data_IF_159684988174
#
_entry.id   IF_159684988174
#
_cell.length_a   1.000
_cell.length_b   1.000
_cell.length_c   1.000
_cell.angle_alpha   90.00
_cell.angle_beta   90.00
_cell.angle_gamma   90.00
#
_symmetry.space_group_name_H-M   'P 1'
#
loop_
_entity.id
_entity.type
_entity.pdbx_description
1 polymer ?
#
# COMPACT_ATOMS: atom_id res chain seq x y z
N UNK A 1 -31.75 -30.46 3.32
CA UNK A 1 -29.89 -30.64 3.90
C UNK A 1 -29.71 -29.46 4.69
N UNK A 2 -29.38 -29.78 6.10
CA UNK A 2 -29.87 -28.56 6.79
C UNK A 2 -28.54 -28.15 7.21
N UNK A 3 -27.81 -27.24 6.50
CA UNK A 3 -26.53 -26.48 6.59
C UNK A 3 -26.53 -25.22 6.60
N UNK A 4 -25.47 -24.34 7.03
CA UNK A 4 -25.44 -22.50 7.00
C UNK A 4 -24.91 -22.50 5.74
N UNK A 5 -25.57 -21.82 4.26
CA UNK A 5 -25.34 -21.71 2.87
C UNK A 5 -23.77 -20.84 3.33
N UNK A 6 -22.94 -21.43 1.99
CA UNK A 6 -21.49 -21.06 1.80
C UNK A 6 -20.92 -20.34 0.58
N UNK A 7 -20.51 -19.87 -0.38
CA UNK A 7 -20.06 -19.63 -1.38
C UNK A 7 -18.85 -20.14 -1.67
N UNK A 8 -19.27 -20.93 -2.91
CA UNK A 8 -17.71 -21.42 -3.86
C UNK A 8 -17.12 -20.67 -4.47
N UNK A 9 -16.44 -21.24 -5.72
CA UNK A 9 -15.51 -20.65 -7.22
C UNK A 9 -17.01 -20.42 -7.87
N UNK A 10 -17.59 -21.50 -7.58
CA UNK A 10 -18.60 -21.97 -8.85
C UNK A 10 -19.90 -20.90 -8.75
N UNK A 11 -20.38 -20.80 -7.47
CA UNK A 11 -21.66 -19.90 -7.02
C UNK A 11 -20.93 -18.58 -7.30
N UNK A 12 -19.59 -17.98 -6.92
CA UNK A 12 -19.10 -16.76 -7.52
C UNK A 12 -19.18 -16.57 -8.90
N UNK A 13 -18.67 -17.58 -10.00
CA UNK A 13 -19.05 -17.37 -11.30
C UNK A 13 -20.55 -16.93 -11.53
N UNK A 14 -20.85 -18.28 -11.41
CA UNK A 14 -22.69 -17.65 -11.57
C UNK A 14 -23.07 -16.18 -11.26
N UNK A 15 -22.65 -15.67 -10.16
CA UNK A 15 -23.06 -14.18 -9.67
C UNK A 15 -22.64 -13.27 -10.56
N UNK A 16 -21.66 -13.16 -10.82
CA UNK A 16 -20.61 -12.94 -11.46
C UNK A 16 -21.40 -12.53 -12.89
N UNK A 17 -21.25 -13.69 -13.75
CA UNK A 17 -21.33 -13.75 -15.29
C UNK A 17 -22.71 -13.18 -15.06
N UNK A 18 -24.22 -13.39 -14.01
CA UNK A 18 -24.98 -13.38 -14.10
C UNK A 18 -25.06 -10.96 -13.66
N UNK A 19 -24.05 -10.78 -13.09
CA UNK A 19 -24.61 -9.35 -12.45
C UNK A 19 -23.87 -8.67 -13.96
N UNK A 20 -22.88 -9.22 -14.96
CA UNK A 20 -22.25 -8.64 -15.99
C UNK A 20 -22.92 -8.93 -17.10
N UNK A 21 -23.79 -9.96 -17.24
CA UNK A 21 -24.36 -10.05 -18.60
C UNK A 21 -25.19 -10.37 -18.54
N UNK A 22 -26.59 -10.47 -17.76
CA UNK A 22 -27.83 -10.93 -17.74
C UNK A 22 -28.50 -10.54 -16.94
N UNK A 23 -27.91 -9.56 -15.60
CA UNK A 23 -28.69 -8.49 -14.88
C UNK A 23 -29.71 -7.12 -16.01
N UNK A 24 -30.78 -7.26 -16.17
CA UNK A 24 -31.23 -6.25 -17.71
C UNK A 24 -32.39 -5.04 -16.48
N UNK A 25 -32.06 -5.96 -15.23
CA UNK A 25 -33.66 -4.83 -14.40
C UNK A 25 -32.65 -4.08 -12.98
N UNK A 26 -31.68 -4.41 -12.38
CA UNK A 26 -31.24 -4.22 -11.17
C UNK A 26 -30.47 -2.85 -11.21
N UNK A 27 -29.23 -2.72 -12.22
CA UNK A 27 -29.11 -1.58 -11.81
C UNK A 27 -28.81 -0.83 -13.43
N UNK A 28 -29.04 0.88 -13.11
CA UNK A 28 -28.87 1.43 -14.69
C UNK A 28 -27.23 2.12 -15.24
N UNK A 29 -26.73 1.61 -14.05
CA UNK A 29 -25.07 2.13 -14.69
C UNK A 29 -24.14 0.75 -14.35
N UNK A 30 -23.50 0.51 -15.23
CA UNK A 30 -22.62 -0.17 -15.78
C UNK A 30 -21.15 0.07 -14.68
N UNK A 31 -21.07 0.69 -13.92
CA UNK A 31 -20.21 1.99 -13.04
C UNK A 31 -20.79 0.28 -11.70
N UNK A 32 -22.07 0.67 -11.69
CA UNK A 32 -22.73 -0.15 -10.82
C UNK A 32 -21.78 -1.56 -10.60
N UNK A 33 -21.95 -2.02 -11.70
CA UNK A 33 -21.82 -3.59 -11.61
C UNK A 33 -20.76 -4.02 -11.47
N UNK A 34 -19.77 -3.26 -11.89
CA UNK A 34 -18.57 -3.05 -11.65
C UNK A 34 -17.97 -2.56 -10.39
N UNK A 35 -18.60 -2.18 -9.66
CA UNK A 35 -18.01 -2.16 -7.86
C UNK A 35 -18.76 -3.23 -7.40
N UNK A 36 -20.15 -3.97 -7.58
CA UNK A 36 -20.74 -4.69 -6.70
C UNK A 36 -19.60 -6.02 -7.47
N UNK A 37 -19.18 -6.63 -8.37
CA UNK A 37 -18.25 -7.38 -8.82
C UNK A 37 -17.24 -7.43 -7.68
N UNK A 38 -16.53 -6.17 -7.94
CA UNK A 38 -15.42 -6.01 -6.53
C UNK A 38 -16.33 -6.24 -5.13
N UNK A 39 -16.80 -5.76 -4.91
CA UNK A 39 -17.12 -6.43 -3.41
C UNK A 39 -17.35 -7.77 -3.57
N UNK A 40 -17.63 -8.59 -4.54
CA UNK A 40 -18.38 -9.87 -4.16
C UNK A 40 -16.94 -10.96 -4.28
N UNK A 41 -16.08 -10.45 -5.02
CA UNK A 41 -14.65 -10.71 -5.41
C UNK A 41 -13.85 -10.40 -3.91
N UNK A 42 -13.71 -8.93 -3.58
CA UNK A 42 -12.93 -8.67 -2.11
C UNK A 42 -13.82 -10.17 -0.88
N UNK A 43 -14.73 -9.88 -1.09
CA UNK A 43 -15.74 -10.60 0.18
C UNK A 43 -14.53 -11.99 0.28
N UNK A 44 -15.04 -12.73 -0.97
CA UNK A 44 -14.79 -13.84 -1.21
C UNK A 44 -13.02 -14.11 -0.46
N UNK A 45 -12.68 -13.02 -1.02
CA UNK A 45 -10.73 -13.23 -1.43
C UNK A 45 -10.02 -12.75 -0.22
N UNK A 46 -11.16 -12.50 0.84
CA UNK A 46 -10.41 -11.70 2.08
C UNK A 46 -10.87 -12.21 3.32
N UNK A 47 -12.10 -12.33 3.05
CA UNK A 47 -13.07 -12.82 4.49
C UNK A 47 -13.55 -11.60 4.93
N UNK A 48 -13.35 -10.58 4.46
CA UNK A 48 -13.57 -9.36 5.41
C UNK A 48 -14.86 -9.26 5.77
N UNK A 49 -15.17 -8.46 6.96
CA UNK A 49 -16.96 -8.05 7.28
C UNK A 49 -17.21 -6.72 6.04
N UNK A 50 -18.31 -7.06 5.55
CA UNK A 50 -18.92 -6.01 4.70
C UNK A 50 -18.41 -4.28 4.90
N UNK A 51 -18.87 -4.28 6.04
CA UNK A 51 -19.13 -3.01 7.04
C UNK A 51 -17.33 -2.83 6.78
N UNK A 52 -16.22 -3.20 6.67
CA UNK A 52 -14.89 -3.07 6.49
C UNK A 52 -14.71 -2.42 5.05
N UNK A 53 -15.55 -2.59 3.77
CA UNK A 53 -15.33 -2.27 2.63
C UNK A 53 -16.49 -1.34 2.14
N UNK A 54 -17.69 -1.33 2.80
CA UNK A 54 -18.83 -0.29 2.79
C UNK A 54 -19.50 0.29 3.93
N UNK A 55 -20.25 1.20 3.82
CA UNK A 55 -20.62 2.21 5.25
C UNK A 55 -21.62 1.24 6.07
N UNK A 56 -20.78 0.55 7.09
CA UNK A 56 -22.02 0.08 8.19
C UNK A 56 -23.29 0.60 8.98
N UNK A 57 -23.19 2.26 8.82
CA UNK A 57 -24.59 2.83 8.45
C UNK A 57 -24.74 3.24 10.08
N UNK A 58 -24.22 2.58 10.95
CA UNK A 58 -24.46 2.27 12.55
C UNK A 58 -23.66 3.23 13.42
N UNK A 59 -24.05 4.43 13.74
CA UNK A 59 -23.61 5.19 14.35
C UNK A 59 -22.43 4.75 15.41
N UNK A 60 -21.28 5.81 15.09
CA UNK A 60 -19.54 5.24 16.48
C UNK A 60 -20.18 5.02 18.17
N UNK A 61 -20.38 3.83 17.92
CA UNK A 61 -20.02 2.69 19.32
C UNK A 61 -19.30 1.21 19.24
N UNK A 62 -18.97 0.78 17.98
CA UNK A 62 -18.16 0.13 18.36
C UNK A 62 -16.19 0.18 18.86
N UNK A 63 -16.40 -0.33 20.38
CA UNK A 63 -14.58 0.43 20.59
C UNK A 63 -14.15 -0.24 19.09
N UNK A 64 -13.04 1.22 19.11
CA UNK A 64 -11.96 1.13 18.07
C UNK A 64 -11.24 -0.04 18.71
N UNK A 65 -11.31 -1.27 18.60
CA UNK A 65 -10.45 -2.15 18.13
C UNK A 65 -9.36 -1.72 17.80
N UNK A 66 -7.99 -1.86 18.86
CA UNK A 66 -6.93 -1.59 18.29
C UNK A 66 -6.84 -2.27 17.26
N UNK A 67 -6.53 -1.75 16.01
CA UNK A 67 -6.60 -2.19 15.01
C UNK A 67 -6.03 -2.20 13.80
N UNK A 68 -5.05 -3.51 14.53
CA UNK A 68 -4.09 -4.53 13.69
C UNK A 68 -4.40 -3.98 12.32
N UNK A 69 -3.40 -3.64 11.28
CA UNK A 69 -3.49 -3.78 9.84
C UNK A 69 -2.83 -4.51 9.31
N UNK A 70 -4.17 -5.18 8.54
CA UNK A 70 -3.87 -6.08 7.41
C UNK A 70 -3.76 -5.92 6.26
N UNK A 71 -2.62 -6.48 5.72
CA UNK A 71 -2.33 -6.55 4.09
C UNK A 71 -2.20 -7.79 3.49
N UNK A 72 -3.54 -7.55 2.76
CA UNK A 72 -4.11 -8.62 1.52
C UNK A 72 -3.36 -8.71 0.26
N UNK A 73 -2.73 -9.28 -0.38
CA UNK A 73 -2.40 -9.43 -2.12
C UNK A 73 -3.21 -10.40 -3.03
N UNK A 74 -3.29 -9.30 -3.72
CA UNK A 74 -3.86 -10.13 -4.98
C UNK A 74 -3.17 -10.37 -6.25
N UNK A 75 -3.27 -11.33 -6.90
CA UNK A 75 -2.80 -11.45 -8.18
C UNK A 75 -3.61 -11.68 -9.25
N UNK A 76 -3.60 -11.12 -10.56
CA UNK A 76 -3.98 -11.20 -11.71
C UNK A 76 -4.60 -12.26 -12.07
N UNK A 77 -5.93 -12.54 -12.03
CA UNK A 77 -6.80 -13.50 -12.09
C UNK A 77 -6.72 -14.41 -13.16
N UNK A 78 -6.50 -15.57 -13.75
CA UNK A 78 -6.43 -16.69 -14.98
C UNK A 78 -8.13 -15.59 -15.67
N UNK A 79 -9.05 -15.58 -14.78
CA UNK A 79 -9.99 -15.18 -15.83
C UNK A 79 -10.18 -13.64 -15.12
N UNK A 80 -10.35 -12.78 -16.12
CA UNK A 80 -10.46 -11.29 -16.30
C UNK A 80 -11.61 -10.98 -15.06
N UNK A 81 -12.81 -11.78 -15.14
CA UNK A 81 -13.91 -11.67 -14.37
C UNK A 81 -14.11 -12.07 -12.98
N UNK A 82 -12.79 -12.78 -12.22
CA UNK A 82 -12.31 -12.66 -10.74
C UNK A 82 -11.42 -11.91 -10.65
N UNK A 83 -10.81 -11.21 -11.42
CA UNK A 83 -9.88 -10.06 -11.30
C UNK A 83 -10.15 -8.95 -10.73
N UNK A 84 -9.86 -9.29 -9.17
CA UNK A 84 -10.13 -7.63 -8.36
C UNK A 84 -9.06 -6.80 -8.83
N UNK A 85 -7.59 -6.97 -8.86
CA UNK A 85 -6.76 -6.38 -10.16
C UNK A 85 -7.55 -5.25 -11.02
N UNK A 86 -7.70 -5.89 -11.83
CA UNK A 86 -8.73 -5.57 -12.95
C UNK A 86 -10.12 -4.72 -12.73
N UNK A 87 -10.94 -5.03 -11.78
CA UNK A 87 -11.51 -4.64 -11.09
C UNK A 87 -11.24 -2.98 -10.53
N UNK A 88 -10.36 -2.57 -9.88
CA UNK A 88 -9.63 -1.95 -9.02
C UNK A 88 -8.82 -0.50 -9.76
N UNK A 89 -8.25 -1.13 -10.70
CA UNK A 89 -7.73 -0.48 -11.53
C UNK A 89 -8.82 0.37 -12.87
N UNK A 90 -9.52 -0.56 -13.19
CA UNK A 90 -10.77 -0.08 -13.81
C UNK A 90 -11.27 1.23 -13.45
N UNK A 91 -11.97 1.14 -11.76
CA UNK A 91 -12.39 2.17 -11.11
C UNK A 91 -11.49 2.91 -11.09
N UNK A 92 -10.28 2.87 -10.39
CA UNK A 92 -9.36 4.08 -10.43
C UNK A 92 -9.00 5.13 -11.55
N UNK A 93 -9.13 4.24 -12.89
CA UNK A 93 -9.21 5.14 -14.26
C UNK A 93 -10.67 6.06 -14.49
N UNK A 94 -11.27 5.40 -14.01
CA UNK A 94 -12.57 6.16 -13.94
C UNK A 94 -12.74 7.61 -13.30
N UNK A 95 -11.75 7.15 -12.35
CA UNK A 95 -11.67 8.38 -11.41
C UNK A 95 -10.75 8.93 -11.43
N UNK A 96 -10.00 8.80 -12.20
CA UNK A 96 -8.59 9.47 -12.71
C UNK A 96 -7.82 9.94 -11.31
N UNK A 97 -7.37 8.41 -11.13
CA UNK A 97 -7.42 8.45 -9.43
C UNK A 97 -5.78 8.41 -9.17
N UNK A 98 -4.93 7.90 -10.10
CA UNK A 98 -3.31 8.05 -10.34
C UNK A 98 -2.85 9.34 -10.41
N UNK A 99 -2.12 8.96 -9.72
CA UNK A 99 -0.98 10.73 -9.52
C UNK A 99 -0.59 10.87 -11.06
N UNK A 100 -0.02 9.93 -11.33
CA UNK A 100 0.79 9.77 -12.78
C UNK A 100 -0.69 10.22 -13.69
N UNK A 101 0.43 11.47 -14.61
CA UNK A 101 -0.99 11.97 -15.45
C UNK A 101 -1.35 11.31 -16.58
N UNK A 102 -0.07 10.56 -17.06
CA UNK A 102 0.05 9.82 -18.14
C UNK A 102 -0.61 8.16 -17.87
N UNK A 103 -1.14 7.95 -16.73
CA UNK A 103 -1.95 6.59 -16.82
C UNK A 103 -3.50 7.09 -17.11
N UNK A 104 -4.03 6.57 -18.17
CA UNK A 104 -5.37 7.58 -18.70
C UNK A 104 -6.12 6.49 -19.01
N UNK A 105 -5.26 5.23 -19.77
CA UNK A 105 -6.12 4.12 -19.91
C UNK A 105 -5.35 2.61 -19.35
N UNK A 106 -6.10 1.51 -19.46
CA UNK A 106 -5.40 0.30 -19.25
C UNK A 106 -4.31 -0.44 -19.46
N UNK A 107 -4.06 -0.06 -20.89
CA UNK A 107 -3.31 -0.34 -21.43
C UNK A 107 -1.79 0.34 -20.61
N UNK A 108 -1.89 2.00 -20.72
CA UNK A 108 -1.15 2.68 -20.00
C UNK A 108 -0.62 1.51 -18.56
N UNK A 109 -1.15 1.69 -18.22
CA UNK A 109 -1.41 1.35 -16.63
C UNK A 109 -0.65 -0.22 -16.52
N UNK A 110 -1.37 -1.46 -17.43
CA UNK A 110 -0.95 -1.98 -17.51
C UNK A 110 0.24 -2.47 -18.31
N UNK A 111 0.80 -1.59 -19.27
CA UNK A 111 1.98 -1.90 -20.35
C UNK A 111 3.10 -1.61 -19.30
N UNK A 112 3.27 -1.03 -18.21
CA UNK A 112 4.16 -0.24 -17.39
C UNK A 112 5.36 -1.51 -16.88
N UNK A 113 6.70 -1.02 -16.88
CA UNK A 113 7.69 -2.17 -16.98
C UNK A 113 8.28 -1.55 -15.67
N UNK A 114 8.62 -2.18 -14.53
CA UNK A 114 9.59 -2.53 -13.62
C UNK A 114 11.23 -1.94 -14.56
N UNK A 115 11.91 -1.05 -14.42
CA UNK A 115 12.97 -0.55 -15.07
C UNK A 115 14.20 -0.91 -14.00
N UNK A 116 15.40 -0.88 -14.55
CA UNK A 116 16.87 0.14 -13.25
C UNK A 116 16.83 -1.36 -12.32
N UNK A 117 17.12 -0.81 -11.51
CA UNK A 117 17.98 -1.69 -9.95
C UNK A 117 16.57 -1.76 -9.05
N UNK A 118 15.32 -2.19 -9.26
CA UNK A 118 14.65 -2.25 -8.53
C UNK A 118 13.78 -3.21 -8.76
N UNK A 119 12.68 -3.89 -7.79
CA UNK A 119 11.81 -4.93 -7.77
C UNK A 119 10.72 -5.00 -8.16
N UNK A 120 10.03 -3.72 -7.43
CA UNK A 120 8.93 -3.27 -7.87
C UNK A 120 8.71 -1.68 -8.13
N UNK A 121 7.34 -1.28 -8.32
CA UNK A 121 7.14 0.03 -9.02
C UNK A 121 5.32 0.16 -8.25
N UNK A 122 5.67 1.34 -7.08
CA UNK A 122 4.24 2.19 -6.50
C UNK A 122 3.56 2.65 -7.39
N UNK A 123 2.10 2.46 -7.98
CA UNK A 123 1.29 2.93 -8.49
C UNK A 123 0.37 4.41 -7.29
N UNK A 124 0.84 5.46 -7.69
CA UNK A 124 0.41 6.62 -6.33
C UNK A 124 -0.72 6.87 -7.23
N UNK A 125 -2.09 6.98 -5.76
CA UNK A 125 -3.03 8.09 -6.07
C UNK A 125 -2.97 9.37 -5.46
N UNK A 126 -3.25 10.09 -6.10
CA UNK A 126 -3.64 11.44 -6.39
C UNK A 126 -3.56 11.64 -4.53
N UNK A 127 -3.51 13.12 -4.08
CA UNK A 127 -4.07 13.39 -2.78
C UNK A 127 -5.67 13.40 -2.14
N UNK A 128 -6.08 14.22 -3.34
CA UNK A 128 -7.53 14.28 -3.36
C UNK A 128 -8.22 12.56 -3.59
N UNK A 129 -7.37 12.12 -3.39
CA UNK A 129 -8.42 10.64 -4.01
C UNK A 129 -8.32 9.79 -2.46
N UNK A 130 -7.31 10.23 -1.76
CA UNK A 130 -6.91 8.94 -0.44
C UNK A 130 -7.73 8.54 0.42
N UNK A 131 -8.96 9.92 0.40
CA UNK A 131 -10.05 9.51 1.43
C UNK A 131 -11.37 9.61 0.61
N UNK A 132 -11.30 9.77 -0.39
CA UNK A 132 -12.59 9.28 -1.71
C UNK A 132 -12.66 7.39 -1.20
N UNK A 133 -13.77 7.04 -0.92
CA UNK A 133 -14.45 5.91 -0.97
C UNK A 133 -14.55 5.12 -2.21
N UNK A 134 -13.73 3.93 -2.70
CA UNK A 134 -13.43 2.98 -3.64
C UNK A 134 -14.84 2.50 -3.65
N UNK A 135 -15.70 1.90 -2.81
CA UNK A 135 -16.39 1.51 -3.20
C UNK A 135 -18.19 2.94 -3.17
N UNK A 136 -18.75 3.29 -4.04
CA UNK A 136 -19.14 4.94 -3.96
C UNK A 136 -20.80 4.48 -3.97
N UNK A 137 -21.64 5.07 -3.31
CA UNK A 137 -22.60 5.33 -3.51
C UNK A 137 -23.40 5.50 -4.79
N UNK A 138 -24.44 4.80 -5.38
CA UNK A 138 -25.57 5.49 -7.06
C UNK A 138 -26.74 6.04 -6.24
N UNK A 139 -27.10 7.17 -7.09
CA UNK A 139 -28.02 8.41 -6.98
C UNK A 139 -28.87 7.92 -8.21
N UNK A 140 -29.69 6.60 -8.05
CA UNK A 140 -29.88 6.30 -9.60
C UNK A 140 -28.69 6.36 -10.58
N UNK A 141 -28.41 6.57 -11.40
CA UNK A 141 -27.40 6.18 -12.29
C UNK A 141 -26.39 7.03 -12.34
N UNK A 142 -26.51 8.15 -11.00
CA UNK A 142 -25.07 9.49 -11.47
C UNK A 142 -24.48 8.48 -9.77
N UNK A 143 -22.98 8.60 -9.70
CA UNK A 143 -21.85 8.32 -8.62
C UNK A 143 -21.95 9.22 -8.17
N UNK A 144 -21.88 8.94 -6.45
CA UNK A 144 -21.53 9.79 -5.30
C UNK A 144 -20.23 10.15 -5.99
N UNK A 145 -20.16 11.73 -5.25
CA UNK A 145 -18.06 11.95 -5.17
C UNK A 145 -17.47 11.52 -4.59
N UNK A 146 -18.50 11.16 -3.13
CA UNK A 146 -17.70 10.91 -2.07
C UNK A 146 -18.12 9.95 -1.13
N UNK A 147 -18.98 9.42 -1.40
CA UNK A 147 -20.40 8.88 -0.15
C UNK A 147 -20.25 7.11 -0.60
N UNK A 148 -19.82 6.95 0.46
CA UNK A 148 -19.31 5.49 0.60
C UNK A 148 -20.79 4.32 0.11
N UNK A 149 -20.77 3.32 -1.00
CA UNK A 149 -21.87 2.46 -0.26
C UNK A 149 -22.34 2.33 0.88
N UNK A 150 -23.70 2.20 1.07
CA UNK A 150 -24.24 1.65 2.28
C UNK A 150 -24.61 0.32 2.14
N UNK A 151 -24.49 -0.30 3.24
CA UNK A 151 -24.88 -1.70 3.75
C UNK A 151 -26.01 -2.40 3.17
N UNK A 152 -27.05 -1.30 3.20
CA UNK A 152 -28.43 -2.02 3.26
C UNK A 152 -28.25 -2.14 1.61
N UNK A 153 -27.54 -1.40 1.05
CA UNK A 153 -27.69 -1.13 -0.35
C UNK A 153 -26.80 -2.24 -1.31
N UNK A 154 -25.80 -2.82 -0.72
CA UNK A 154 -25.03 -3.82 -1.09
C UNK A 154 -25.37 -5.07 -0.82
N UNK A 155 -26.40 -5.14 0.64
CA UNK A 155 -27.11 -6.13 1.08
C UNK A 155 -28.91 -6.58 -0.19
N UNK A 156 -29.46 -5.66 -0.27
CA UNK A 156 -30.34 -5.32 -0.94
C UNK A 156 -29.97 -5.93 -2.31
N UNK A 157 -29.04 -5.30 -2.97
CA UNK A 157 -28.65 -5.49 -3.86
C UNK A 157 -28.16 -7.00 -5.08
N UNK A 158 -27.59 -7.61 -3.65
CA UNK A 158 -27.28 -8.70 -3.84
C UNK A 158 -28.08 -10.04 -3.62
N UNK A 159 -29.37 -9.74 -2.80
CA UNK A 159 -30.40 -10.34 -2.62
C UNK A 159 -31.15 -10.49 -3.72
N UNK A 160 -31.11 -9.73 -4.64
CA UNK A 160 -32.13 -9.42 -5.56
C UNK A 160 -31.27 -10.38 -6.58
N UNK A 161 -30.39 -10.05 -6.74
CA UNK A 161 -29.20 -10.71 -7.99
C UNK A 161 -29.16 -11.70 -7.54
N UNK A 162 -29.00 -12.49 -6.48
CA UNK A 162 -29.20 -14.22 -6.25
C UNK A 162 -30.15 -14.19 -6.69
N UNK A 163 -31.49 -14.10 -6.09
CA UNK A 163 -32.84 -15.20 -6.33
C UNK A 163 -33.19 -14.97 -8.44
N UNK A 164 -32.27 -13.68 -8.78
CA UNK A 164 -32.51 -13.49 -10.30
C UNK A 164 -31.54 -14.54 -11.34
N UNK A 165 -30.57 -14.99 -10.29
CA UNK A 165 -29.45 -15.86 -10.87
C UNK A 165 -30.29 -17.06 -10.93
N UNK A 166 -31.58 -17.49 -10.07
CA UNK A 166 -32.11 -18.67 -9.45
C UNK A 166 -31.16 -19.48 -8.41
N UNK A 167 -31.61 -18.68 -7.74
CA UNK A 167 -30.70 -19.33 -6.01
C UNK A 167 -31.54 -19.68 -5.59
N UNK A 168 -31.72 -20.87 -4.50
CA UNK A 168 -33.06 -20.85 -4.43
C UNK A 168 -33.27 -20.07 -3.07
N UNK A 169 -31.88 -19.31 -2.31
CA UNK A 169 -32.03 -19.00 -1.09
C UNK A 169 -31.66 -17.28 -2.06
N UNK A 170 -32.11 -16.31 -1.08
CA UNK A 170 -31.47 -14.97 -1.05
C UNK A 170 -29.89 -14.85 -0.57
N UNK A 171 -29.09 -14.54 -1.15
CA UNK A 171 -27.56 -14.31 -0.35
C UNK A 171 -27.82 -13.32 0.67
N UNK A 172 -26.90 -13.00 1.51
CA UNK A 172 -26.15 -12.21 2.25
C UNK A 172 -25.11 -11.90 2.14
N UNK A 173 -24.49 -11.21 2.49
CA UNK A 173 -23.04 -10.56 2.63
C UNK A 173 -22.21 -11.76 2.83
N UNK A 174 -22.76 -12.35 4.26
CA UNK A 174 -22.20 -13.35 5.30
C UNK A 174 -21.82 -15.07 4.28
N UNK A 175 -22.12 -14.60 3.58
CA UNK A 175 -21.79 -16.28 2.90
C UNK A 175 -21.00 -16.39 2.12
N UNK A 176 -20.66 -15.14 1.47
CA UNK A 176 -19.21 -14.89 1.23
C UNK A 176 -18.01 -15.16 1.94
N UNK A 177 -17.83 -14.88 3.43
CA UNK A 177 -17.32 -14.74 4.25
C UNK A 177 -17.34 -16.13 4.94
N UNK A 178 -18.37 -16.96 4.82
CA UNK A 178 -18.37 -18.20 5.06
C UNK A 178 -17.48 -19.41 4.14
N UNK A 179 -17.44 -18.82 2.99
CA UNK A 179 -16.48 -19.41 1.64
C UNK A 179 -15.27 -18.98 1.80
N UNK A 180 -14.81 -17.71 2.00
CA UNK A 180 -13.33 -17.45 2.62
C UNK A 180 -13.10 -18.21 3.49
N UNK A 181 -13.83 -18.52 4.95
CA UNK A 181 -13.20 -18.95 6.05
C UNK A 181 -13.19 -20.46 5.40
N UNK A 182 -14.25 -21.17 4.97
CA UNK A 182 -13.92 -22.57 4.78
C UNK A 182 -12.66 -22.62 3.83
N UNK A 183 -12.30 -22.00 2.97
CA UNK A 183 -11.48 -22.08 1.88
C UNK A 183 -9.91 -22.09 2.62
N UNK A 184 -9.91 -21.08 4.21
CA UNK A 184 -9.15 -21.38 4.55
C UNK A 184 -8.75 -22.34 5.34
N UNK A 185 -9.77 -23.11 6.20
CA UNK A 185 -9.57 -24.18 6.98
C UNK A 185 -9.34 -25.19 6.66
N UNK A 186 -7.95 -25.34 7.29
CA UNK A 186 -7.50 -26.97 6.69
C UNK A 186 -6.33 -26.74 5.43
N UNK A 187 -6.67 -25.05 5.07
CA UNK A 187 -5.02 -24.73 3.93
C UNK A 187 -4.24 -23.83 4.69
N UNK A 188 -4.71 -23.00 5.50
CA UNK A 188 -3.98 -22.22 5.97
C UNK A 188 -3.75 -21.97 7.42
N UNK A 189 -2.54 -22.54 8.52
CA UNK A 189 -2.38 -22.48 9.72
C UNK A 189 -3.18 -21.55 10.84
N UNK A 190 -3.80 -21.92 11.77
CA UNK A 190 -5.04 -21.09 12.61
C UNK A 190 -4.01 -19.54 12.74
N UNK A 191 -3.00 -19.62 12.97
CA UNK A 191 -2.44 -18.45 13.07
C UNK A 191 -3.14 -17.23 11.98
N UNK A 192 -2.89 -17.97 10.78
CA UNK A 192 -2.98 -16.93 9.56
C UNK A 192 -4.81 -17.16 9.15
N UNK A 193 -5.04 -17.76 9.07
CA UNK A 193 -6.71 -18.16 9.51
C UNK A 193 -7.29 -16.89 10.34
N UNK A 194 -6.57 -16.93 11.75
CA UNK A 194 -7.31 -15.72 12.61
C UNK A 194 -6.89 -14.47 12.31
N UNK A 195 -5.71 -14.52 11.64
CA UNK A 195 -5.01 -13.04 11.31
C UNK A 195 -5.95 -12.43 10.05
N UNK A 196 -6.66 -13.36 9.36
CA UNK A 196 -7.59 -12.74 7.86
C UNK A 196 -9.11 -12.59 8.15
N UNK A 197 -9.73 -13.82 9.21
CA UNK A 197 -10.22 -13.25 9.87
C UNK A 197 -10.83 -12.73 11.16
N UNK A 198 -9.93 -11.53 11.77
CA UNK A 198 -9.75 -10.94 12.71
C UNK A 198 -10.72 -11.33 13.50
N UNK A 199 -10.21 -12.91 14.03
CA UNK A 199 -11.06 -13.87 14.95
C UNK A 199 -10.15 -14.01 16.14
N UNK A 200 -10.55 -13.28 17.40
CA UNK A 200 -10.14 -13.38 18.76
C UNK A 200 -9.09 -12.41 19.33
N UNK A 201 -9.76 -11.15 20.06
CA UNK A 201 -8.74 -10.39 20.85
C UNK A 201 -7.90 -10.87 21.77
N UNK A 202 -7.55 -11.59 22.10
CA UNK A 202 -6.82 -12.40 23.25
C UNK A 202 -5.22 -12.85 22.69
N UNK A 203 -5.34 -12.71 21.19
CA UNK A 203 -3.43 -13.12 20.88
C UNK A 203 -3.25 -11.81 19.95
N UNK A 204 -4.18 -10.41 20.27
CA UNK A 204 -3.76 -9.07 19.86
C UNK A 204 -2.41 -8.67 20.49
N UNK A 205 -1.87 -8.98 21.29
CA UNK A 205 -0.66 -8.35 22.21
C UNK A 205 0.23 -8.98 21.26
N UNK A 206 0.35 -10.06 20.99
CA UNK A 206 1.43 -11.34 20.08
C UNK A 206 0.90 -10.98 18.43
N UNK A 207 -0.41 -11.14 18.08
CA UNK A 207 -0.23 -10.63 16.44
C UNK A 207 0.54 -8.97 16.81
N UNK A 208 0.19 -8.13 17.41
CA UNK A 208 0.58 -6.66 16.85
C UNK A 208 2.17 -6.60 16.94
N UNK A 209 2.85 -7.41 17.67
CA UNK A 209 4.08 -7.12 18.06
C UNK A 209 5.28 -7.93 17.55
N UNK A 210 4.47 -9.69 16.81
CA UNK A 210 5.45 -10.38 16.27
C UNK A 210 4.86 -10.53 14.93
N UNK A 211 3.32 -10.67 14.64
CA UNK A 211 3.08 -11.17 13.56
C UNK A 211 3.03 -9.94 12.30
N UNK A 212 3.52 -10.49 11.41
CA UNK A 212 3.42 -9.15 10.06
C UNK A 212 2.36 -8.80 9.32
N UNK A 213 1.76 -7.89 9.61
CA UNK A 213 0.66 -6.97 9.13
C UNK A 213 -0.17 -7.85 7.74
N UNK A 214 0.60 -8.19 6.54
CA UNK A 214 1.27 -9.37 5.58
C UNK A 214 0.37 -10.61 5.82
N UNK A 215 -0.76 -10.90 5.42
CA UNK A 215 -1.38 -11.82 5.41
C UNK A 215 -0.13 -12.82 4.33
N UNK A 216 0.34 -13.82 4.82
CA UNK A 216 1.37 -14.69 4.00
C UNK A 216 0.48 -15.81 3.57
N UNK A 217 -0.49 -15.80 2.81
CA UNK A 217 -1.41 -16.67 2.54
C UNK A 217 -2.40 -16.71 1.21
N UNK A 218 -2.12 -17.45 0.08
CA UNK A 218 -2.80 -17.01 -1.12
C UNK A 218 -4.56 -17.20 -0.76
N UNK A 219 -5.44 -16.76 0.09
CA UNK A 219 -6.79 -17.35 0.17
C UNK A 219 -7.34 -16.86 -1.74
N UNK A 220 -7.36 -15.76 -2.71
CA UNK A 220 -7.71 -15.70 -3.72
C UNK A 220 -7.79 -16.77 -4.46
N UNK A 221 -6.36 -17.70 -4.90
CA UNK A 221 -6.61 -18.26 -5.51
C UNK A 221 -6.90 -20.14 -4.92
N UNK A 222 -6.95 -19.79 -3.36
CA UNK A 222 -7.37 -21.14 -2.57
C UNK A 222 -9.03 -21.08 -2.71
N UNK A 223 -9.39 -19.94 -2.68
CA UNK A 223 -10.85 -19.77 -2.87
C UNK A 223 -11.43 -19.99 -4.33
N UNK A 224 -10.61 -19.70 -4.90
CA UNK A 224 -11.04 -20.12 -6.77
C UNK A 224 -10.46 -21.46 -7.65
N UNK A 225 -9.83 -22.49 -6.19
CA UNK A 225 -10.07 -23.96 -6.23
C UNK A 225 -8.47 -23.95 -7.59
N UNK A 226 -7.54 -22.50 -7.44
CA UNK A 226 -6.45 -22.63 -8.68
C UNK A 226 -5.33 -22.94 -7.94
N UNK A 227 -4.20 -22.98 -8.69
CA UNK A 227 -2.85 -23.27 -7.97
C UNK A 227 -2.40 -22.12 -7.46
N UNK A 228 -2.26 -21.97 -6.04
CA UNK A 228 -1.40 -20.88 -5.33
C UNK A 228 0.05 -20.57 -6.08
N UNK A 229 -0.34 -19.18 -5.32
CA UNK A 229 1.38 -18.45 -5.73
C UNK A 229 1.76 -18.00 -5.00
N UNK A 230 2.25 -19.07 -4.14
CA UNK A 230 2.66 -18.98 -2.99
C UNK A 230 3.94 -18.43 -2.97
N UNK A 231 5.08 -18.57 -3.81
CA UNK A 231 6.09 -17.92 -4.38
C UNK A 231 6.17 -16.11 -4.25
N UNK A 232 5.24 -15.97 -4.62
CA UNK A 232 4.93 -14.73 -4.84
C UNK A 232 4.67 -13.95 -3.47
N UNK A 233 3.71 -14.67 -2.99
CA UNK A 233 3.35 -14.10 -1.21
C UNK A 233 4.51 -13.93 -0.72
N UNK A 234 5.70 -14.98 -0.78
CA UNK A 234 7.07 -14.74 0.46
C UNK A 234 7.32 -13.40 -0.40
N UNK A 235 7.18 -13.37 -1.94
CA UNK A 235 8.30 -12.22 -2.23
C UNK A 235 7.99 -10.70 -1.70
N UNK A 236 6.50 -10.64 -1.56
CA UNK A 236 5.74 -9.58 -1.08
C UNK A 236 6.44 -9.55 0.95
N UNK A 237 6.62 -10.29 1.17
CA UNK A 237 6.99 -10.07 2.39
C UNK A 237 8.63 -9.53 2.61
N UNK A 238 9.16 -9.24 1.69
CA UNK A 238 10.91 -9.49 1.48
C UNK A 238 10.96 -7.98 1.54
N UNK A 239 12.11 -7.20 2.13
CA UNK A 239 12.03 -5.64 2.75
C UNK A 239 12.99 -5.02 1.50
N UNK A 240 13.17 -6.47 0.45
CA UNK A 240 14.09 -6.09 -0.81
C UNK A 240 13.41 -5.56 -1.83
N UNK A 241 11.83 -5.84 -1.85
CA UNK A 241 10.58 -5.62 -2.47
C UNK A 241 11.24 -4.06 -3.56
N UNK A 242 11.09 -3.24 -2.04
CA UNK A 242 11.28 -1.32 -2.57
C UNK A 242 12.66 -1.03 -1.88
N UNK A 243 13.35 -2.18 -2.13
CA UNK A 243 14.89 -1.36 -2.25
C UNK A 243 15.31 -1.01 -3.02
N UNK A 244 15.77 0.35 -3.19
CA UNK A 244 16.66 1.20 -3.79
C UNK A 244 18.22 1.28 -3.64
N UNK A 245 18.90 0.88 -4.73
CA UNK A 245 20.10 0.51 -3.94
C UNK A 245 21.06 2.30 -4.42
N UNK A 246 20.29 3.02 -5.43
CA UNK A 246 20.77 4.13 -5.66
C UNK A 246 20.26 5.23 -4.47
N UNK A 247 19.02 5.21 -3.40
CA UNK A 247 18.74 5.80 -2.47
C UNK A 247 20.00 5.17 -0.92
N UNK A 248 21.06 5.41 -0.97
CA UNK A 248 21.83 5.72 0.01
C UNK A 248 21.62 6.57 1.05
N UNK A 249 22.47 6.64 2.23
CA UNK A 249 22.30 7.47 3.15
C UNK A 249 22.41 8.99 2.64
N UNK A 250 23.53 9.42 1.98
CA UNK A 250 24.18 10.76 1.31
C UNK A 250 23.24 10.48 -0.16
N UNK A 251 22.24 10.52 -0.21
CA UNK A 251 21.51 10.82 -1.44
C UNK A 251 20.87 12.01 -1.70
N UNK A 252 21.26 13.03 -0.58
CA UNK A 252 20.97 14.63 -1.08
C UNK A 252 21.16 15.13 -2.17
N UNK A 253 20.73 15.80 -3.06
CA UNK A 253 21.79 16.58 -4.05
C UNK A 253 22.23 17.85 -3.85
N UNK A 254 23.57 18.12 -4.15
CA UNK A 254 24.14 19.54 -3.37
C UNK A 254 23.06 20.59 -3.94
N UNK A 255 22.32 20.50 -4.62
CA UNK A 255 21.56 21.31 -5.17
C UNK A 255 20.59 22.32 -4.05
N UNK A 256 20.33 20.62 -3.30
CA UNK A 256 19.01 20.89 -2.43
C UNK A 256 19.72 21.22 -1.40
N UNK A 257 21.35 20.97 -0.93
CA UNK A 257 21.95 21.71 -0.10
C UNK A 257 21.41 23.09 0.12
N UNK A 258 22.22 23.85 -1.50
CA UNK A 258 22.35 25.27 -1.40
C UNK A 258 20.89 26.03 -1.36
N UNK A 259 19.99 25.28 -1.82
CA UNK A 259 18.87 25.91 -1.34
C UNK A 259 17.73 25.60 -0.23
N UNK A 260 18.45 25.45 0.22
CA UNK A 260 17.60 25.13 2.44
C UNK A 260 17.96 26.17 2.91
N UNK A 261 16.91 27.30 3.29
CA UNK A 261 16.74 28.56 4.42
C UNK A 261 17.95 27.75 5.36
N UNK A 262 18.69 28.68 6.09
CA UNK A 262 19.47 28.59 7.28
C UNK A 262 18.47 28.54 8.29
N UNK A 263 19.01 27.57 9.70
CA UNK A 263 18.38 27.14 10.67
C UNK A 263 18.44 28.44 11.87
N UNK A 264 17.27 29.35 11.56
CA UNK A 264 17.81 30.26 12.67
C UNK A 264 17.90 30.27 14.48
N UNK A 265 17.75 29.20 14.72
CA UNK A 265 18.23 28.89 16.39
C UNK A 265 20.14 28.51 15.89
N UNK A 266 19.94 27.95 14.90
CA UNK A 266 21.79 27.73 14.70
C UNK A 266 22.30 28.97 14.07
N UNK A 267 21.49 29.86 13.60
CA UNK A 267 22.45 31.19 13.39
C UNK A 267 22.39 32.23 14.65
N UNK A 268 21.20 31.94 15.43
CA UNK A 268 21.62 32.90 16.48
C UNK A 268 22.00 32.07 17.83
N UNK A 269 22.90 31.01 17.27
CA UNK A 269 23.87 30.46 18.13
C UNK A 269 25.23 30.83 17.92
N UNK A 270 25.28 31.26 16.77
CA UNK A 270 26.62 31.34 16.10
C UNK A 270 26.72 32.73 16.15
N UNK A 271 25.80 33.41 16.23
CA UNK A 271 26.16 35.32 15.98
C UNK A 271 26.01 35.10 17.79
N UNK A 272 26.04 34.24 19.14
CA UNK A 272 26.32 34.56 20.46
C UNK A 272 27.39 33.99 20.53
N UNK A 273 28.39 32.88 19.70
CA UNK A 273 29.59 32.63 19.80
C UNK A 273 30.47 33.49 18.87
N UNK A 274 29.92 34.32 18.31
CA UNK A 274 30.85 34.94 17.50
C UNK A 274 30.48 36.41 18.49
N UNK A 275 30.23 36.83 18.89
CA UNK A 275 30.33 37.91 19.89
C UNK A 275 30.85 37.60 20.70
N UNK A 276 31.21 36.64 21.64
CA UNK A 276 32.17 35.66 22.75
C UNK A 276 33.03 36.03 22.34
N UNK A 277 33.25 35.33 20.96
CA UNK A 277 35.13 35.50 20.30
C UNK A 277 35.39 36.80 20.20
N UNK A 278 34.56 37.70 19.84
CA UNK A 278 34.95 38.88 19.84
C UNK A 278 35.85 39.34 18.85
N UNK A 279 36.27 38.58 17.27
CA UNK A 279 37.29 38.85 16.57
C UNK A 279 38.38 37.30 16.38
N UNK A 280 38.43 36.90 17.57
CA UNK A 280 39.94 36.60 18.19
C UNK A 280 39.32 35.18 17.46
N UNK A 281 41.02 34.36 16.72
CA UNK A 281 41.03 33.23 16.52
C UNK A 281 41.57 32.33 17.53
N UNK A 282 42.22 32.46 18.21
CA UNK A 282 42.63 31.58 19.57
C UNK A 282 41.56 31.78 20.81
N UNK A 283 41.47 31.06 21.20
CA UNK A 283 40.23 30.74 22.24
C UNK A 283 41.20 30.89 23.82
N UNK A 284 41.80 30.04 23.43
CA UNK A 284 42.57 29.45 24.87
C UNK A 284 43.17 30.76 25.63
N UNK A 285 42.29 31.30 26.70
CA UNK A 285 42.93 31.72 27.85
C UNK A 285 41.84 33.41 27.62
N UNK A 286 40.95 33.15 26.66
CA UNK A 286 39.53 34.07 26.53
C UNK A 286 38.43 33.33 28.11
N UNK A 287 38.12 34.80 28.62
CA UNK A 287 37.47 34.17 29.78
C UNK A 287 35.97 33.84 29.24
N UNK A 288 35.47 33.53 28.13
CA UNK A 288 34.53 32.77 28.05
C UNK A 288 34.61 31.73 27.22
N UNK A 289 35.79 31.11 27.13
CA UNK A 289 36.46 29.66 26.74
C UNK A 289 35.31 28.19 27.03
N UNK A 290 35.09 28.19 27.84
CA UNK A 290 34.34 27.28 28.39
C UNK A 290 33.00 27.35 27.64
N UNK A 291 32.09 28.80 27.61
CA UNK A 291 31.24 28.88 26.73
C UNK A 291 31.59 29.30 25.16
N UNK A 292 32.34 29.18 24.51
CA UNK A 292 32.38 29.03 23.60
C UNK A 292 32.46 27.46 22.57
N UNK A 293 33.01 26.87 23.36
CA UNK A 293 32.84 25.52 23.56
C UNK A 293 32.11 24.95 23.70
N UNK A 294 31.00 24.84 24.67
CA UNK A 294 29.96 24.82 25.25
C UNK A 294 28.84 25.39 23.53
N UNK A 295 29.33 26.17 23.30
CA UNK A 295 28.20 27.01 21.99
C UNK A 295 28.81 26.21 20.93
N UNK A 296 29.35 25.91 20.56
CA UNK A 296 30.49 25.18 19.22
C UNK A 296 29.84 23.38 19.25
N UNK A 297 30.04 23.43 20.39
CA UNK A 297 29.47 21.56 20.64
C UNK A 297 27.70 21.59 20.35
N UNK A 298 27.09 22.60 20.94
CA UNK A 298 25.74 22.89 20.51
C UNK A 298 25.23 23.65 19.16
N UNK A 299 25.78 23.82 18.69
CA UNK A 299 25.65 24.66 16.99
C UNK A 299 26.08 23.00 16.13
N UNK A 300 27.15 22.70 16.40
CA UNK A 300 27.49 21.08 16.29
C UNK A 300 26.26 20.01 16.08
N UNK A 301 26.02 19.82 17.17
CA UNK A 301 24.73 18.83 17.48
C UNK A 301 23.58 19.23 16.79
N UNK A 302 23.58 20.64 16.52
CA UNK A 302 22.08 21.11 15.71
C UNK A 302 22.20 21.06 14.15
N UNK A 303 23.44 21.48 13.92
CA UNK A 303 23.70 20.96 12.50
C UNK A 303 23.54 19.42 11.97
N UNK A 304 23.82 18.67 12.92
CA UNK A 304 24.11 17.26 12.68
C UNK A 304 22.48 16.82 12.31
N UNK A 305 21.80 17.28 13.77
CA UNK A 305 20.39 16.88 13.71
C UNK A 305 19.57 17.60 12.59
N UNK A 306 20.03 18.71 11.84
CA UNK A 306 19.36 19.38 10.78
C UNK A 306 19.43 18.22 9.57
N UNK A 307 20.55 18.38 9.40
CA UNK A 307 21.19 17.15 8.22
C UNK A 307 20.79 15.89 7.99
N UNK A 308 20.48 15.26 9.43
CA UNK A 308 19.62 14.02 9.13
C UNK A 308 18.06 14.59 9.35
N UNK A 309 17.40 15.23 9.12
CA UNK A 309 16.06 15.65 9.31
C UNK A 309 16.26 15.67 7.90
N UNK A 310 16.63 16.53 7.48
CA UNK A 310 17.12 16.81 5.93
C UNK A 310 16.79 16.01 5.01
N UNK A 311 18.31 14.38 5.11
CA UNK A 311 18.31 13.65 4.88
C UNK A 311 17.31 12.44 4.82
N UNK A 312 16.58 12.36 5.77
CA UNK A 312 15.15 11.74 6.47
C UNK A 312 13.96 11.92 5.46
N UNK A 313 13.76 13.10 5.67
CA UNK A 313 12.58 14.03 4.56
C UNK A 313 12.58 14.10 3.00
N UNK A 314 14.16 14.15 2.60
CA UNK A 314 14.36 14.30 1.24
C UNK A 314 14.21 12.54 0.92
N UNK A 315 15.16 11.23 1.60
CA UNK A 315 14.99 10.20 1.32
C UNK A 315 13.45 9.82 0.98
N UNK A 316 12.35 10.37 2.18
CA UNK A 316 11.13 9.95 2.05
C UNK A 316 10.29 10.23 1.06
N UNK A 317 10.96 11.35 0.81
CA UNK A 317 10.17 12.28 -1.05
C UNK A 317 10.45 11.09 -1.48
N UNK A 318 11.81 11.49 -1.87
CA UNK A 318 12.63 10.34 -3.22
C UNK A 318 11.13 8.89 -3.40
N UNK A 319 11.63 7.96 -2.26
CA UNK A 319 10.86 6.59 -1.95
C UNK A 319 9.40 7.06 -2.58
N UNK A 320 9.05 8.02 -2.02
CA UNK A 320 7.06 8.60 -2.19
C UNK A 320 6.90 8.74 -3.89
N UNK A 321 7.56 9.40 -4.41
CA UNK A 321 7.28 9.71 -5.62
C UNK A 321 8.44 9.23 -7.08
N UNK A 322 9.33 8.65 -6.49
CA UNK A 322 10.28 7.73 -7.75
C UNK A 322 9.82 7.23 -8.88
N UNK A 323 9.15 6.18 -7.86
CA UNK A 323 7.81 4.99 -9.09
C UNK A 323 6.61 6.58 -10.25
N UNK A 324 5.82 7.71 -9.97
CA UNK A 324 5.49 8.28 -10.34
C UNK A 324 6.67 9.18 -11.30
N UNK A 325 7.89 9.70 -11.18
CA UNK A 325 8.66 9.87 -11.85
C UNK A 325 8.89 8.88 -13.25
N UNK A 326 9.04 7.69 -12.73
CA UNK A 326 9.82 6.88 -13.62
C UNK A 326 8.42 6.50 -15.01
N UNK A 327 7.61 6.20 -14.11
CA UNK A 327 5.95 6.34 -14.72
C UNK A 327 5.83 7.27 -16.16
N UNK A 328 6.27 8.43 -15.73
CA UNK A 328 6.05 9.63 -16.78
C UNK A 328 7.19 9.69 -17.84
N UNK A 329 7.85 9.20 -17.19
CA UNK A 329 9.33 9.17 -17.74
C UNK A 329 8.94 7.71 -18.99
N UNK A 330 8.34 6.69 -18.84
CA UNK A 330 8.04 5.68 -19.25
C UNK A 330 7.65 6.06 -20.52
N UNK A 331 6.07 6.98 -20.17
CA UNK A 331 5.57 7.46 -21.16
C UNK A 331 6.30 8.58 -22.15
N UNK A 332 6.96 9.08 -21.89
CA UNK A 332 8.00 9.78 -22.67
C UNK A 332 8.67 8.78 -23.68
N UNK A 333 8.97 7.64 -23.63
CA UNK A 333 9.90 6.84 -24.06
C UNK A 333 11.44 6.99 -23.80
N UNK A 334 11.24 7.56 -22.97
CA UNK A 334 12.87 8.13 -22.23
C UNK A 334 13.28 6.94 -21.08
N UNK A 335 14.02 6.29 -21.73
CA UNK A 335 15.16 5.10 -21.26
C UNK A 335 15.65 5.25 -19.69
N UNK A 336 15.51 4.65 -18.68
CA UNK A 336 16.49 4.97 -17.64
C UNK A 336 17.78 4.50 -17.59
N UNK A 337 18.38 5.56 -16.73
CA UNK A 337 19.81 5.07 -17.10
C UNK A 337 20.06 3.84 -16.39
N UNK A 338 21.13 2.92 -17.08
CA UNK A 338 21.50 1.92 -16.57
C UNK A 338 22.22 1.71 -14.65
N UNK A 339 21.42 0.84 -13.62
CA UNK A 339 22.07 1.19 -12.56
C UNK A 339 23.65 0.00 -12.66
N UNK A 340 24.47 0.97 -12.43
CA UNK A 340 26.37 0.56 -11.98
C UNK A 340 26.39 0.43 -10.96
N UNK A 341 26.59 -1.32 -10.78
CA UNK A 341 26.36 -1.80 -9.17
C UNK A 341 28.56 -1.00 -8.93
N UNK A 342 28.34 -0.65 -7.56
CA UNK A 342 29.71 -0.03 -7.43
C UNK A 342 30.52 -1.28 -7.29
N UNK A 343 31.70 -0.70 -7.50
CA UNK A 343 33.13 -1.23 -7.94
C UNK A 343 33.22 -2.23 -6.21
N UNK A 344 34.16 -3.10 -5.97
CA UNK A 344 34.21 -3.35 -4.93
C UNK A 344 35.84 -2.23 -4.55
N UNK A 345 35.52 -1.23 -4.27
CA UNK A 345 36.96 -0.33 -3.36
C UNK A 345 37.38 -0.48 -2.27
N UNK A 346 37.86 -1.48 -2.06
CA UNK A 346 38.60 -1.52 -0.53
C UNK A 346 39.32 -1.24 0.03
N UNK A 347 40.09 0.02 0.76
CA UNK A 347 41.14 0.32 0.94
C UNK A 347 42.13 -0.51 1.46
N UNK A 348 41.42 -1.31 2.52
CA UNK A 348 42.25 -2.08 3.86
C UNK A 348 42.19 -3.49 2.86
N UNK A 349 43.71 -4.10 2.89
CA UNK A 349 43.37 -5.32 2.09
C UNK A 349 43.26 -6.65 2.54
N UNK A 350 43.18 -6.74 3.86
CA UNK A 350 42.41 -7.79 4.27
C UNK A 350 40.17 -7.89 4.47
N UNK A 351 39.90 -6.69 4.17
CA UNK A 351 38.40 -6.43 3.71
C UNK A 351 38.47 -6.99 2.38
N UNK A 352 39.63 -6.60 1.62
CA UNK A 352 39.51 -6.34 0.06
C UNK A 352 39.59 -8.12 -0.15
N UNK A 353 40.37 -8.98 0.53
CA UNK A 353 40.80 -10.42 0.40
C UNK A 353 39.19 -10.76 0.61
N UNK A 354 38.14 -10.82 1.85
CA UNK A 354 37.14 -11.52 2.46
C UNK A 354 36.62 -10.99 1.74
N UNK A 355 35.79 -10.11 0.77
CA UNK A 355 35.03 -9.48 0.11
C UNK A 355 34.96 -10.01 -1.25
N UNK A 356 36.78 -10.90 -1.51
CA UNK A 356 36.59 -11.37 -2.45
C UNK A 356 36.16 -12.65 -2.40
N UNK A 357 36.31 -13.49 -1.35
CA UNK A 357 36.01 -15.38 -1.08
C UNK A 357 34.49 -15.29 -0.56
N UNK A 358 34.03 -13.80 -0.26
CA UNK A 358 32.59 -13.89 0.32
C UNK A 358 31.54 -13.27 -0.85
N UNK A 359 32.16 -12.51 -1.51
CA UNK A 359 31.12 -11.65 -2.31
C UNK A 359 31.10 -12.21 -3.78
N UNK A 360 31.47 -13.10 -4.12
CA UNK A 360 32.42 -14.01 -5.62
C UNK A 360 32.54 -15.28 -5.65
#
# INVERSE_FOLDING_TARGET
MNGKPVVAAVDLNVLLVFNIAFDSGVFRSEGQRIQLAGLYQLLCYTGARPAELVDSEISESLPKLTTFRTVFYFTPAKKILFCAVSTIISLALRDQAFEASSLKHAAAVLGLKVQGSVQSMALRWKQSMLKIPVFRNFNGTELSPDQPMPYHKLRDDLHRQSLNAGFEVPWTPRFFRRGAANAANGNAPDSVRDQMMRHDPKFATFHGAYLNEKVNFDLQNTFLEETTESQLYKLFTHVSLTRDPRATRDMVPQEVWDNLPPDPEIQELVLQREKLKAGRYRIQGNEHEVKIRQLTEKIRNKEDRRDKTVAKAYRSYHFYNRSTWETERQALGVEEDEYVKPVINLKIPERARLADILCY
#
